data_IF_532673423888
#
_entry.id   IF_532673423888
#
_cell.length_a   1.000
_cell.length_b   1.000
_cell.length_c   1.000
_cell.angle_alpha   90.00
_cell.angle_beta   90.00
_cell.angle_gamma   90.00
#
_symmetry.space_group_name_H-M   'P 1'
#
loop_
_entity.id
_entity.type
_entity.pdbx_description
1 polymer ?
#
# COMPACT_ATOMS: atom_id res chain seq x y z
N UNK A 1 70.30 -15.94 -18.79
CA UNK A 1 68.69 -16.17 -19.09
C UNK A 1 68.24 -16.59 -18.35
N UNK A 2 66.69 -15.62 -17.80
CA UNK A 2 66.05 -15.31 -16.79
C UNK A 2 64.65 -16.66 -16.94
N UNK A 3 64.51 -17.06 -15.81
CA UNK A 3 63.37 -18.11 -15.46
C UNK A 3 62.27 -17.33 -15.61
N UNK A 4 60.97 -17.95 -16.45
CA UNK A 4 59.59 -18.10 -16.12
C UNK A 4 59.48 -18.11 -14.62
N UNK A 5 58.27 -17.18 -13.91
CA UNK A 5 57.78 -17.68 -13.10
C UNK A 5 56.12 -17.20 -13.11
N UNK A 6 55.15 -17.63 -13.64
CA UNK A 6 53.64 -17.82 -13.68
C UNK A 6 53.51 -17.36 -12.31
N UNK A 7 52.65 -16.70 -11.75
CA UNK A 7 52.03 -16.49 -10.61
C UNK A 7 50.36 -16.05 -10.79
N UNK A 8 49.58 -16.54 -10.23
CA UNK A 8 47.95 -16.77 -10.68
C UNK A 8 47.78 -15.49 -9.94
N UNK A 9 46.95 -14.37 -10.56
CA UNK A 9 45.92 -13.69 -9.99
C UNK A 9 44.84 -14.48 -9.58
N UNK A 10 44.36 -14.66 -8.55
CA UNK A 10 43.32 -15.06 -7.59
C UNK A 10 42.61 -13.79 -7.88
N UNK A 11 41.76 -13.36 -8.35
CA UNK A 11 40.48 -12.70 -8.38
C UNK A 11 39.40 -13.45 -7.32
N UNK A 12 39.62 -12.81 -6.15
CA UNK A 12 38.30 -13.19 -5.11
C UNK A 12 37.11 -12.68 -5.71
N UNK A 13 36.20 -13.08 -6.98
CA UNK A 13 34.86 -13.02 -6.51
C UNK A 13 34.18 -12.87 -5.05
N UNK A 14 34.61 -11.85 -4.66
CA UNK A 14 33.79 -11.17 -3.57
C UNK A 14 31.61 -11.12 -4.18
N UNK A 15 31.62 -12.16 -4.27
CA UNK A 15 29.54 -12.45 -4.25
C UNK A 15 29.15 -11.80 -3.16
N UNK A 16 28.58 -10.06 -3.02
CA UNK A 16 28.03 -9.68 -2.84
C UNK A 16 26.72 -10.46 -2.98
N UNK A 17 26.11 -11.35 -1.97
CA UNK A 17 24.50 -11.69 -1.67
C UNK A 17 23.94 -10.19 -2.08
N UNK A 18 23.56 -10.46 -3.65
CA UNK A 18 22.29 -9.29 -3.88
C UNK A 18 20.99 -10.13 -3.15
N UNK A 19 20.75 -9.48 -1.78
CA UNK A 19 19.47 -9.53 -0.84
C UNK A 19 18.56 -8.98 -2.19
N UNK A 20 18.10 -10.04 -2.91
CA UNK A 20 16.90 -9.88 -3.69
C UNK A 20 15.59 -10.22 -2.31
N UNK A 21 15.80 -8.79 -1.53
CA UNK A 21 14.61 -8.89 -0.49
C UNK A 21 13.54 -9.56 -0.47
N UNK A 22 12.98 -10.57 -0.30
CA UNK A 22 11.63 -10.66 0.19
C UNK A 22 10.98 -9.95 0.49
N UNK A 23 10.20 -9.70 -0.33
CA UNK A 23 9.09 -8.67 -0.42
C UNK A 23 8.25 -8.70 0.89
N UNK A 24 8.27 -9.97 1.78
CA UNK A 24 7.79 -10.16 2.84
C UNK A 24 9.00 -10.13 3.98
N UNK A 25 9.13 -9.05 4.11
CA UNK A 25 10.39 -8.37 4.91
C UNK A 25 10.64 -8.99 6.87
N UNK A 26 9.46 -9.88 7.16
CA UNK A 26 9.49 -10.23 8.92
C UNK A 26 9.56 -11.49 8.73
N UNK A 27 10.24 -12.29 9.33
CA UNK A 27 10.82 -13.90 9.74
C UNK A 27 10.03 -14.21 10.77
N UNK A 28 9.42 -15.34 10.47
CA UNK A 28 8.35 -15.95 10.72
C UNK A 28 9.18 -16.63 12.28
N UNK A 29 8.71 -16.71 13.16
CA UNK A 29 8.25 -17.05 14.53
C UNK A 29 8.72 -18.64 14.59
N UNK A 30 7.63 -19.43 13.00
CA UNK A 30 7.46 -20.85 13.64
C UNK A 30 8.71 -21.39 12.66
N UNK A 31 9.69 -20.82 12.10
CA UNK A 31 10.99 -21.57 11.32
C UNK A 31 11.32 -23.11 12.07
N UNK A 32 11.30 -23.02 13.70
CA UNK A 32 11.88 -24.29 14.14
C UNK A 32 10.81 -25.11 14.18
N UNK A 33 11.61 -26.43 13.44
CA UNK A 33 10.71 -27.54 13.51
C UNK A 33 9.77 -27.99 15.01
N UNK A 34 10.53 -27.70 16.01
CA UNK A 34 10.10 -27.90 17.07
C UNK A 34 8.78 -27.24 17.88
N UNK A 35 8.12 -26.08 17.18
CA UNK A 35 7.30 -24.82 17.14
C UNK A 35 6.26 -25.23 16.28
N UNK A 36 6.48 -26.32 15.14
CA UNK A 36 5.41 -26.66 13.83
C UNK A 36 5.34 -25.98 13.33
N UNK A 37 3.90 -25.28 12.90
CA UNK A 37 3.90 -24.82 11.29
C UNK A 37 3.22 -23.43 11.83
N UNK A 38 3.20 -22.02 11.26
CA UNK A 38 2.18 -21.48 11.37
C UNK A 38 0.85 -21.61 11.42
N UNK A 39 -0.37 -20.91 11.93
CA UNK A 39 -1.94 -21.12 11.53
C UNK A 39 -1.80 -19.99 10.47
N UNK A 40 -2.42 -20.93 9.57
CA UNK A 40 -3.36 -20.71 7.97
C UNK A 40 -3.45 -18.82 8.30
N UNK A 41 -4.42 -18.97 9.29
CA UNK A 41 -4.98 -17.66 9.03
C UNK A 41 -4.45 -16.41 9.18
N UNK A 42 -4.50 -15.61 8.53
CA UNK A 42 -4.32 -14.15 8.42
C UNK A 42 -5.64 -13.79 9.06
N UNK A 43 -5.73 -12.67 10.17
CA UNK A 43 -7.08 -12.23 10.60
C UNK A 43 -7.71 -10.76 9.45
N UNK A 44 -6.01 -10.20 9.58
CA UNK A 44 -6.36 -8.62 8.48
C UNK A 44 -5.46 -8.64 7.76
N UNK A 45 -5.64 -7.89 6.48
CA UNK A 45 -4.53 -7.51 5.78
C UNK A 45 -4.92 -6.38 5.53
N UNK A 46 -3.42 -5.21 5.71
CA UNK A 46 -4.03 -3.92 5.14
C UNK A 46 -3.04 -3.59 4.37
N UNK A 47 -3.79 -2.90 2.72
CA UNK A 47 -2.91 -2.30 1.81
C UNK A 47 -3.26 -0.84 1.67
N UNK A 48 -1.56 -0.44 2.01
CA UNK A 48 -1.50 0.98 2.06
C UNK A 48 -1.09 1.49 0.86
N UNK A 49 -1.85 1.88 -0.09
CA UNK A 49 -1.61 2.23 -1.61
C UNK A 49 -1.47 3.86 -1.62
N UNK A 50 -0.01 4.28 -1.93
CA UNK A 50 -0.09 5.33 -2.36
C UNK A 50 0.19 5.92 -3.60
N UNK A 51 -0.42 6.93 -3.90
CA UNK A 51 -0.36 7.73 -5.23
C UNK A 51 0.65 8.58 -5.31
N UNK A 52 2.05 8.70 -6.27
CA UNK A 52 2.95 9.50 -6.07
C UNK A 52 2.84 10.64 -6.60
N UNK A 53 1.43 11.17 -7.47
CA UNK A 53 1.35 12.02 -7.71
C UNK A 53 0.66 12.87 -6.22
N UNK A 54 0.34 12.38 -5.65
CA UNK A 54 -0.43 12.98 -4.93
C UNK A 54 0.47 13.45 -3.53
N UNK A 55 0.58 15.07 -3.50
CA UNK A 55 1.36 15.24 -2.62
C UNK A 55 0.70 16.04 -0.80
N UNK A 56 0.91 15.43 -0.10
CA UNK A 56 0.50 15.21 1.40
C UNK A 56 1.61 15.91 2.24
N UNK A 57 0.44 17.21 2.65
CA UNK A 57 1.26 17.50 3.91
C UNK A 57 1.64 16.88 5.28
N UNK A 58 2.68 17.04 6.22
CA UNK A 58 3.04 16.34 6.96
C UNK A 58 1.76 15.60 7.95
N UNK A 59 0.54 16.65 8.30
CA UNK A 59 -0.27 16.36 9.13
C UNK A 59 -1.35 14.64 8.27
N UNK A 60 -1.22 15.05 7.28
CA UNK A 60 -1.46 13.63 6.56
C UNK A 60 -1.18 12.44 6.09
N UNK A 61 0.70 12.94 6.08
CA UNK A 61 1.81 11.58 6.02
C UNK A 61 1.58 10.79 7.46
N UNK A 62 1.23 11.85 8.31
CA UNK A 62 1.13 11.27 9.94
C UNK A 62 0.20 10.64 9.95
N UNK A 63 -1.10 10.87 9.69
CA UNK A 63 -2.18 10.14 9.86
C UNK A 63 -2.01 8.97 8.77
N UNK A 64 -1.51 8.75 7.78
CA UNK A 64 -1.35 7.15 7.07
C UNK A 64 -0.51 6.58 8.24
N UNK A 65 0.61 7.06 8.95
CA UNK A 65 1.27 5.93 9.53
C UNK A 65 0.18 5.62 11.09
N UNK A 66 -0.15 6.56 11.51
CA UNK A 66 -1.45 6.23 13.13
C UNK A 66 -2.15 5.40 12.55
N UNK A 67 -2.96 5.12 10.97
CA UNK A 67 -3.49 4.08 10.66
C UNK A 67 -3.43 2.84 10.11
N UNK A 68 -1.88 2.88 9.51
CA UNK A 68 -1.36 1.60 9.62
C UNK A 68 -0.75 1.35 10.85
N UNK A 69 -0.17 2.06 11.89
CA UNK A 69 0.37 1.20 13.30
C UNK A 69 -0.63 0.19 14.11
N UNK A 70 -1.98 0.03 14.18
CA UNK A 70 -2.74 -1.43 14.80
C UNK A 70 -2.64 -2.29 13.85
N UNK A 71 -2.58 -2.46 12.97
CA UNK A 71 -2.36 -3.52 12.22
C UNK A 71 -0.78 -4.47 12.29
N UNK A 72 -0.17 -3.31 12.95
CA UNK A 72 1.48 -4.09 12.95
C UNK A 72 1.61 -4.76 13.77
N UNK A 73 0.65 -5.47 14.19
CA UNK A 73 0.46 -6.49 15.52
C UNK A 73 0.06 -8.49 14.93
N UNK A 74 0.40 -9.06 16.11
CA UNK A 74 0.54 -10.77 15.93
C UNK A 74 -1.01 -11.11 14.64
N UNK A 75 -0.67 -11.57 14.21
CA UNK A 75 -2.10 -12.46 13.42
C UNK A 75 -2.34 -11.37 12.12
N UNK A 76 -1.63 -10.12 11.87
CA UNK A 76 -1.97 -9.52 10.67
C UNK A 76 -0.64 -9.27 10.13
N UNK A 77 -1.19 -9.26 8.55
CA UNK A 77 -0.29 -8.92 7.66
C UNK A 77 -0.72 -7.41 6.90
N UNK A 78 0.87 -6.74 6.18
CA UNK A 78 0.44 -5.71 5.56
C UNK A 78 1.47 -5.53 4.44
N UNK A 79 0.76 -4.29 3.82
CA UNK A 79 1.77 -4.17 2.03
C UNK A 79 1.53 -2.67 2.02
N UNK A 80 2.69 -1.91 1.77
CA UNK A 80 3.21 -0.84 1.07
C UNK A 80 3.59 -0.79 -0.22
N UNK A 81 2.66 0.17 -0.85
CA UNK A 81 2.78 -0.06 -2.46
C UNK A 81 2.47 1.24 -2.84
N UNK A 82 3.09 1.49 -3.91
CA UNK A 82 2.95 3.17 -4.69
C UNK A 82 2.61 2.77 -6.01
N UNK A 83 1.98 3.89 -6.44
CA UNK A 83 1.04 3.83 -8.34
C UNK A 83 1.44 5.05 -8.69
N UNK A 84 1.32 5.19 -10.11
CA UNK A 84 1.27 7.03 -10.39
C UNK A 84 0.79 6.18 -11.78
N UNK A 85 0.92 6.95 -12.67
CA UNK A 85 0.91 6.54 -14.47
C UNK A 85 1.68 5.70 -15.26
N UNK A 86 1.29 4.95 -15.66
CA UNK A 86 2.37 3.93 -16.67
C UNK A 86 3.04 4.70 -17.64
N UNK A 87 3.81 5.12 -17.01
CA UNK A 87 4.87 5.68 -17.51
C UNK A 87 6.41 4.69 -16.84
N UNK A 88 7.51 5.07 -18.15
CA UNK A 88 9.15 4.41 -17.34
C UNK A 88 9.54 4.61 -15.88
N UNK A 89 9.40 3.69 -15.68
CA UNK A 89 10.18 3.75 -14.06
C UNK A 89 9.18 4.02 -13.01
N UNK A 90 7.81 4.11 -13.26
CA UNK A 90 7.01 4.21 -12.45
C UNK A 90 5.43 3.51 -12.43
N UNK A 91 5.56 2.17 -11.62
CA UNK A 91 4.50 1.36 -11.99
C UNK A 91 4.02 1.07 -10.11
N UNK A 92 3.46 0.04 -10.43
CA UNK A 92 2.41 -0.41 -9.32
C UNK A 92 2.90 -0.99 -8.86
N UNK A 93 4.08 -0.99 -7.41
CA UNK A 93 5.27 -1.92 -6.75
C UNK A 93 4.62 -2.00 -5.24
N UNK A 94 4.95 -3.11 -4.98
CA UNK A 94 5.37 -3.85 -3.04
C UNK A 94 6.63 -2.74 -2.78
N UNK A 95 6.64 -1.87 -2.27
CA UNK A 95 7.58 -1.60 -1.12
C UNK A 95 8.05 -2.26 -0.59
N UNK A 96 7.09 -2.78 0.37
CA UNK A 96 7.93 -3.44 1.77
C UNK A 96 6.20 -4.50 1.36
N UNK A 97 6.30 -5.40 2.38
CA UNK A 97 4.92 -6.37 2.56
C UNK A 97 5.75 -7.48 4.51
N UNK A 98 4.58 -7.14 5.18
CA UNK A 98 5.17 -8.43 6.25
C UNK A 98 3.64 -8.83 6.88
N UNK A 99 4.07 -10.48 7.01
CA UNK A 99 2.93 -11.21 8.07
C UNK A 99 3.58 -11.51 9.40
N UNK A 100 2.86 -10.43 10.16
CA UNK A 100 3.17 -11.23 11.69
C UNK A 100 2.64 -12.13 12.44
N UNK A 101 3.29 -13.06 12.40
CA UNK A 101 2.56 -14.47 12.98
C UNK A 101 1.81 -14.23 14.03
N UNK A 102 0.58 -15.38 14.27
CA UNK A 102 -0.47 -15.33 15.52
C UNK A 102 0.42 -16.03 16.40
N UNK A 103 -0.12 -16.22 17.65
CA UNK A 103 0.53 -16.37 19.08
C UNK A 103 0.17 -17.89 18.83
N UNK A 104 0.74 -19.04 19.74
CA UNK A 104 0.41 -20.25 19.03
C UNK A 104 -0.26 -20.93 20.01
N UNK A 105 -1.75 -21.31 19.83
CA UNK A 105 -2.57 -22.15 21.28
C UNK A 105 -2.02 -22.44 22.20
N UNK A 106 -3.03 -22.42 23.11
CA UNK A 106 -2.54 -22.72 24.47
C UNK A 106 -2.09 -23.94 24.83
N UNK A 107 -2.74 -25.37 23.91
CA UNK A 107 -2.19 -26.77 24.13
C UNK A 107 -1.39 -26.90 23.57
N UNK A 108 -0.96 -26.24 22.40
CA UNK A 108 0.26 -26.75 21.36
C UNK A 108 1.90 -26.35 22.54
N UNK A 109 1.71 -24.83 23.09
CA UNK A 109 2.52 -24.62 23.87
C UNK A 109 2.90 -25.68 24.86
N UNK A 110 2.30 -26.02 25.70
CA UNK A 110 2.41 -27.09 26.51
C UNK A 110 3.27 -28.53 25.85
N UNK A 111 3.09 -28.88 24.45
CA UNK A 111 3.41 -29.97 23.94
C UNK A 111 5.08 -29.17 23.33
N UNK A 112 5.20 -28.43 23.49
CA UNK A 112 6.58 -27.59 23.05
C UNK A 112 7.92 -27.60 24.20
N UNK A 113 9.00 -27.83 24.21
CA UNK A 113 9.77 -27.80 25.05
C UNK A 113 9.82 -26.58 25.67
N UNK A 114 10.26 -26.03 26.88
CA UNK A 114 10.63 -24.66 27.45
C UNK A 114 11.56 -23.85 26.55
N UNK A 115 12.50 -24.21 25.87
CA UNK A 115 14.02 -23.74 25.01
C UNK A 115 13.31 -22.97 23.97
N UNK A 116 12.37 -24.11 23.43
CA UNK A 116 12.03 -23.63 21.89
C UNK A 116 10.53 -22.90 21.69
N UNK A 117 9.72 -23.07 23.13
CA UNK A 117 8.94 -21.82 23.68
C UNK A 117 9.36 -20.47 23.81
N UNK A 118 10.31 -20.38 24.74
CA UNK A 118 11.10 -19.09 25.01
C UNK A 118 11.62 -18.39 24.06
N UNK A 119 12.41 -19.13 22.73
CA UNK A 119 12.67 -18.52 21.47
C UNK A 119 11.72 -18.24 20.71
N UNK A 120 10.66 -18.87 20.30
CA UNK A 120 9.35 -18.76 19.58
C UNK A 120 8.60 -17.43 20.71
N UNK A 121 8.56 -16.82 21.84
CA UNK A 121 8.53 -16.00 22.66
C UNK A 121 9.23 -14.62 22.38
N UNK A 122 9.90 -14.81 22.40
CA UNK A 122 11.36 -13.97 22.33
C UNK A 122 11.29 -13.28 20.84
N UNK A 123 11.02 -14.02 19.71
CA UNK A 123 10.42 -13.68 18.62
C UNK A 123 9.19 -13.04 18.23
N UNK A 124 8.42 -13.57 18.82
CA UNK A 124 7.11 -12.91 18.43
C UNK A 124 7.02 -11.28 19.39
N UNK A 125 7.68 -11.14 20.26
CA UNK A 125 7.67 -9.95 20.73
C UNK A 125 8.71 -9.05 20.55
N UNK A 126 9.45 -8.82 19.31
CA UNK A 126 9.98 -8.77 18.36
C UNK A 126 9.62 -8.24 17.14
N UNK A 127 8.61 -8.94 16.74
CA UNK A 127 7.65 -8.66 15.55
C UNK A 127 7.23 -7.12 15.22
N UNK A 128 6.38 -6.90 16.21
CA UNK A 128 6.05 -5.45 16.35
C UNK A 128 6.89 -4.26 15.62
N UNK A 129 7.84 -4.59 16.56
CA UNK A 129 9.09 -3.32 16.39
C UNK A 129 9.45 -3.31 14.87
N UNK A 130 10.00 -4.95 14.72
CA UNK A 130 10.86 -4.84 12.82
C UNK A 130 9.67 -4.15 12.15
N UNK A 131 8.41 -5.21 12.34
CA UNK A 131 7.49 -4.50 11.18
C UNK A 131 7.19 -2.93 11.11
N UNK A 132 7.01 -1.86 12.13
CA UNK A 132 7.21 -0.89 12.21
C UNK A 132 8.49 0.09 11.65
N UNK A 133 9.72 -0.51 11.97
CA UNK A 133 10.64 -0.08 10.60
C UNK A 133 10.69 -0.58 9.75
N UNK A 134 9.82 -1.81 9.42
CA UNK A 134 9.94 -1.77 7.86
C UNK A 134 9.03 -0.96 7.35
N UNK A 135 7.42 -1.20 7.76
CA UNK A 135 6.95 -0.65 7.10
C UNK A 135 6.71 1.59 7.41
N UNK A 136 7.39 1.94 8.18
CA UNK A 136 7.40 3.23 8.58
C UNK A 136 8.93 3.40 7.69
N UNK A 137 9.90 2.46 7.03
CA UNK A 137 11.11 2.96 6.11
C UNK A 137 10.38 2.82 4.60
N UNK A 138 9.21 1.94 4.52
CA UNK A 138 8.97 1.89 3.18
C UNK A 138 7.92 3.32 2.83
N UNK A 139 6.90 3.42 4.13
CA UNK A 139 6.53 4.93 3.89
C UNK A 139 7.02 6.38 3.67
N UNK A 140 8.09 6.04 4.31
CA UNK A 140 8.82 7.26 4.17
C UNK A 140 9.37 6.84 2.46
N UNK A 141 9.84 6.00 2.41
CA UNK A 141 10.24 6.13 0.83
C UNK A 141 9.48 6.10 -0.15
N UNK A 142 7.96 5.78 0.04
CA UNK A 142 6.89 6.18 -0.68
C UNK A 142 6.32 7.64 -1.24
N UNK A 143 6.79 8.29 0.42
CA UNK A 143 6.15 9.77 0.21
C UNK A 143 7.65 10.59 -0.04
N UNK A 144 8.91 10.11 -0.44
CA UNK A 144 9.91 10.79 -1.22
C UNK A 144 10.05 10.67 -2.56
N UNK A 145 9.46 9.82 -2.67
CA UNK A 145 9.06 9.24 -4.13
C UNK A 145 8.04 10.33 -4.78
N UNK A 146 7.25 10.75 -3.93
CA UNK A 146 5.69 11.82 -4.74
C UNK A 146 6.43 12.61 -5.06
N UNK A 147 5.78 13.29 -6.21
CA UNK A 147 5.82 14.23 -7.43
C UNK A 147 5.06 14.88 -8.01
N UNK A 148 4.72 16.59 -7.91
CA UNK A 148 3.74 17.02 -8.53
C UNK A 148 4.44 17.15 -10.47
N UNK A 149 5.37 17.04 -10.70
CA UNK A 149 6.18 16.80 -12.04
C UNK A 149 5.63 16.01 -12.88
N UNK A 150 4.74 14.66 -11.84
CA UNK A 150 4.56 13.46 -12.32
C UNK A 150 3.31 13.66 -13.52
N UNK A 151 3.03 13.88 -14.87
CA UNK A 151 2.14 14.34 -15.87
C UNK A 151 0.62 13.60 -15.66
N UNK A 152 0.79 12.44 -15.20
CA UNK A 152 -0.65 11.74 -15.48
C UNK A 152 -0.79 10.93 -14.01
N UNK A 153 -2.20 10.40 -13.84
CA UNK A 153 -2.34 9.95 -12.46
C UNK A 153 -3.26 8.44 -13.22
N UNK A 154 -2.90 7.36 -12.97
CA UNK A 154 -3.68 6.64 -13.95
C UNK A 154 -4.51 5.83 -13.27
N UNK A 155 -5.23 5.93 -12.28
CA UNK A 155 -5.95 5.91 -10.97
C UNK A 155 -6.84 4.61 -11.29
N UNK A 156 -7.58 4.72 -12.08
CA UNK A 156 -8.63 4.06 -12.78
C UNK A 156 -7.87 2.63 -13.05
N UNK A 157 -6.55 2.64 -14.07
CA UNK A 157 -5.90 1.48 -13.94
C UNK A 157 -5.11 0.61 -13.20
N UNK A 158 -4.95 1.50 -12.33
CA UNK A 158 -3.93 1.46 -10.86
C UNK A 158 -4.65 0.04 -9.98
N UNK A 159 -6.00 1.04 -10.11
CA UNK A 159 -7.08 0.31 -8.73
C UNK A 159 -7.32 -0.95 -9.28
N UNK A 160 -7.66 -1.06 -10.62
CA UNK A 160 -7.52 -2.33 -11.25
C UNK A 160 -6.55 -3.43 -10.92
N UNK A 161 -5.37 -3.09 -11.00
CA UNK A 161 -4.03 -4.08 -10.56
C UNK A 161 -4.36 -4.08 -9.40
N UNK A 162 -4.25 -3.15 -8.48
CA UNK A 162 -4.22 -3.70 -6.40
C UNK A 162 -5.44 -4.31 -6.16
N UNK A 163 -6.75 -3.89 -7.21
CA UNK A 163 -7.65 -5.25 -6.84
C UNK A 163 -7.38 -6.68 -6.72
N UNK A 164 -6.76 -6.87 -7.89
CA UNK A 164 -5.68 -8.31 -7.65
C UNK A 164 -4.93 -8.56 -6.80
N UNK A 165 -4.31 -7.87 -6.23
CA UNK A 165 -3.30 -7.84 -4.81
C UNK A 165 -4.44 -8.65 -3.69
N UNK A 166 -5.62 -7.12 -3.74
CA UNK A 166 -6.50 -7.74 -2.40
C UNK A 166 -7.31 -8.43 -2.65
N UNK A 167 -7.81 -9.20 -4.05
CA UNK A 167 -8.23 -10.36 -4.05
C UNK A 167 -7.56 -11.51 -3.72
N UNK A 168 -6.09 -11.52 -4.07
CA UNK A 168 -5.16 -13.01 -3.45
C UNK A 168 -5.11 -13.13 -2.33
N UNK A 169 -5.02 -11.95 -1.28
CA UNK A 169 -5.09 -12.26 0.39
C UNK A 169 -6.29 -13.31 0.37
N UNK A 170 -5.45 -14.11 1.74
CA UNK A 170 -6.23 -14.90 2.24
C UNK A 170 -6.78 -14.16 3.41
N UNK A 171 -6.29 -13.05 3.96
CA UNK A 171 -6.96 -12.64 4.97
C UNK A 171 -8.29 -12.88 5.27
N UNK A 172 -8.87 -12.82 6.27
CA UNK A 172 -10.78 -12.47 7.27
C UNK A 172 -11.51 -11.14 7.04
N UNK A 173 -10.66 -10.30 6.61
CA UNK A 173 -10.70 -9.17 6.58
C UNK A 173 -9.39 -8.15 5.71
N UNK A 174 -9.85 -7.52 4.48
CA UNK A 174 -8.92 -6.97 3.50
C UNK A 174 -9.14 -5.54 3.74
N UNK A 175 -8.22 -4.88 4.17
CA UNK A 175 -8.12 -3.21 4.36
C UNK A 175 -7.56 -3.01 3.58
N UNK A 176 -7.88 -1.42 2.30
CA UNK A 176 -7.50 -0.98 1.53
C UNK A 176 -7.67 0.41 2.13
N UNK A 177 -6.28 1.00 2.35
CA UNK A 177 -6.13 2.65 2.75
C UNK A 177 -4.89 3.07 1.09
N UNK A 178 -6.13 3.94 0.48
CA UNK A 178 -5.77 4.45 -0.80
C UNK A 178 -5.94 6.09 -0.27
N UNK A 179 -4.21 6.18 -0.42
CA UNK A 179 -3.44 7.14 0.02
C UNK A 179 -3.58 8.60 -1.50
N UNK A 180 -4.16 9.18 -1.67
CA UNK A 180 -4.78 9.48 -2.89
C UNK A 180 -5.57 11.14 -3.42
N UNK A 181 -5.07 11.72 -4.20
CA UNK A 181 -6.03 13.12 -4.79
C UNK A 181 -7.80 12.32 -5.30
N UNK A 182 -7.50 11.01 -5.52
CA UNK A 182 -8.61 10.42 -6.15
C UNK A 182 -9.28 11.18 -7.40
N UNK A 183 -8.18 11.72 -8.13
CA UNK A 183 -8.27 12.56 -9.67
C UNK A 183 -7.64 11.71 -10.55
N UNK A 184 -8.80 10.83 -11.59
CA UNK A 184 -8.41 10.56 -12.37
C UNK A 184 -7.19 11.83 -13.67
N UNK A 185 -6.32 11.15 -13.81
CA UNK A 185 -5.70 11.70 -14.75
C UNK A 185 -5.33 10.95 -16.41
N UNK A 186 -5.45 10.26 -16.84
CA UNK A 186 -5.61 8.88 -18.21
C UNK A 186 -6.00 9.92 -19.35
N UNK A 187 -5.50 8.58 -20.56
CA UNK A 187 -6.19 8.79 -22.12
C UNK A 187 -7.74 8.47 -21.90
N UNK A 188 -8.59 7.70 -20.37
CA UNK A 188 -9.65 7.37 -20.76
C UNK A 188 -10.74 8.56 -20.00
N UNK A 189 -10.53 9.24 -18.86
CA UNK A 189 -10.77 10.36 -18.52
C UNK A 189 -10.11 11.51 -17.76
N UNK A 190 -10.42 12.54 -17.36
CA UNK A 190 -9.39 13.60 -16.82
C UNK A 190 -10.48 14.56 -15.57
N UNK A 191 -10.12 14.42 -14.14
CA UNK A 191 -11.19 14.87 -12.89
C UNK A 191 -10.13 15.86 -13.00
N UNK A 192 -9.29 17.01 -13.42
CA UNK A 192 -8.94 17.97 -13.14
C UNK A 192 -9.78 19.00 -14.26
N UNK A 193 -9.66 20.00 -13.76
CA UNK A 193 -10.37 21.38 -15.14
C UNK A 193 -9.21 22.57 -14.60
N UNK A 194 -9.47 23.57 -15.49
CA UNK A 194 -8.20 24.94 -15.54
C UNK A 194 -6.92 24.58 -15.74
N UNK A 195 -6.52 23.13 -16.69
CA UNK A 195 -5.40 22.58 -16.66
C UNK A 195 -4.62 22.17 -14.96
N UNK A 196 -5.47 21.41 -14.68
CA UNK A 196 -4.68 20.51 -13.14
C UNK A 196 -5.01 21.67 -12.28
N UNK A 197 -5.89 23.27 -12.44
CA UNK A 197 -5.88 24.17 -10.74
C UNK A 197 -7.12 24.06 -10.05
N UNK A 198 -7.70 23.05 -10.67
CA UNK A 198 -9.08 22.70 -9.82
C UNK A 198 -9.96 21.15 -10.39
N UNK A 199 -10.71 20.98 -9.57
CA UNK A 199 -11.34 19.53 -9.68
C UNK A 199 -12.60 19.80 -10.73
N UNK A 200 -12.84 18.98 -11.96
CA UNK A 200 -13.80 19.45 -12.82
C UNK A 200 -14.76 18.52 -12.44
N UNK A 201 -15.96 19.47 -12.13
CA UNK A 201 -17.54 18.74 -11.81
C UNK A 201 -17.77 18.02 -12.74
N UNK A 202 -17.30 16.74 -12.40
CA UNK A 202 -17.66 15.08 -13.37
C UNK A 202 -19.54 15.07 -13.25
N UNK A 203 -19.76 14.63 -14.06
CA UNK A 203 -21.00 13.61 -14.08
C UNK A 203 -20.65 12.01 -13.87
N UNK A 204 -20.89 11.54 -12.52
CA UNK A 204 -20.40 10.44 -12.22
C UNK A 204 -20.85 9.10 -12.93
N UNK A 205 -22.10 9.26 -13.55
CA UNK A 205 -22.68 8.14 -14.36
C UNK A 205 -22.04 8.04 -15.61
N UNK A 206 -21.84 9.29 -16.27
CA UNK A 206 -21.27 9.19 -17.52
C UNK A 206 -19.29 8.77 -17.56
N UNK A 207 -18.91 9.13 -16.29
CA UNK A 207 -17.52 8.59 -16.06
C UNK A 207 -17.51 7.04 -16.02
N UNK A 208 -18.44 6.59 -14.75
CA UNK A 208 -18.73 5.30 -14.92
C UNK A 208 -19.05 4.22 -15.80
N UNK A 209 -19.38 4.59 -17.00
CA UNK A 209 -19.90 4.30 -18.10
C UNK A 209 -18.38 3.79 -19.25
N UNK A 210 -17.73 4.87 -18.69
CA UNK A 210 -16.31 5.14 -19.39
C UNK A 210 -15.32 4.11 -18.52
N UNK A 211 -15.37 4.28 -17.50
CA UNK A 211 -14.65 3.04 -16.77
C UNK A 211 -15.11 1.49 -17.12
N UNK A 212 -16.51 1.13 -17.40
CA UNK A 212 -17.11 0.00 -17.88
C UNK A 212 -16.84 -0.49 -18.82
N UNK A 213 -17.05 0.84 -19.99
CA UNK A 213 -16.22 0.48 -21.68
C UNK A 213 -14.91 0.07 -21.96
N UNK A 214 -13.94 0.85 -20.65
CA UNK A 214 -12.71 0.43 -21.41
C UNK A 214 -12.10 -0.69 -20.27
N UNK A 215 -12.94 -1.51 -19.26
CA UNK A 215 -12.61 -2.75 -18.51
C UNK A 215 -11.32 -2.35 -17.30
N UNK A 216 -12.05 -1.07 -16.69
CA UNK A 216 -10.83 -0.71 -15.76
C UNK A 216 -11.60 -1.20 -14.61
N UNK A 217 -12.66 -1.43 -14.21
CA UNK A 217 -13.34 -2.52 -13.12
C UNK A 217 -12.57 -3.51 -12.60
N UNK A 218 -11.95 -3.53 -11.09
CA UNK A 218 -11.26 -4.60 -10.29
C UNK A 218 -12.33 -5.37 -9.66
N UNK A 219 -11.37 -6.42 -9.09
CA UNK A 219 -12.35 -6.83 -7.93
C UNK A 219 -11.37 -7.02 -6.99
N UNK A 220 -11.70 -6.42 -6.07
CA UNK A 220 -11.08 -6.57 -3.93
C UNK A 220 -11.39 -7.46 -3.30
N UNK A 221 -12.33 -8.26 -3.73
CA UNK A 221 -12.67 -9.33 -2.88
C UNK A 221 -13.36 -8.86 -1.77
N UNK A 222 -13.86 -8.07 -1.71
CA UNK A 222 -14.83 -7.99 -0.47
C UNK A 222 -14.04 -6.70 0.45
N UNK A 223 -13.04 -6.00 -0.16
CA UNK A 223 -12.24 -5.40 0.78
C UNK A 223 -12.80 -4.21 1.21
N UNK A 224 -12.50 -3.93 2.52
CA UNK A 224 -13.22 -2.33 3.19
C UNK A 224 -12.07 -1.22 2.88
N UNK A 225 -12.54 -0.30 1.81
CA UNK A 225 -11.67 0.63 1.07
C UNK A 225 -12.05 1.95 2.45
N UNK A 226 -10.85 2.68 2.34
CA UNK A 226 -10.69 4.14 3.16
C UNK A 226 -9.88 4.70 2.70
N UNK A 227 -10.20 6.00 1.86
CA UNK A 227 -9.18 7.14 1.24
C UNK A 227 -8.74 8.50 2.44
N UNK A 228 -7.45 8.42 2.09
CA UNK A 228 -6.83 9.68 2.57
C UNK A 228 -6.28 10.85 1.56
N UNK A 229 -6.91 12.05 1.23
CA UNK A 229 -6.05 13.07 0.47
C UNK A 229 -7.08 13.18 -0.78
N UNK A 230 -8.65 12.74 -0.37
CA UNK A 230 -9.27 12.98 -1.62
C UNK A 230 -9.46 14.79 -2.29
N UNK A 231 -9.44 14.94 -3.68
CA UNK A 231 -9.45 16.40 -4.09
C UNK A 231 -8.19 17.18 -3.82
N UNK A 232 -7.10 17.01 -3.01
CA UNK A 232 -5.98 17.56 -2.93
C UNK A 232 -5.41 18.55 -4.46
N UNK A 233 -4.88 19.14 -4.25
CA UNK A 233 -4.57 19.89 -5.65
C UNK A 233 -2.92 19.97 -5.57
N UNK A 234 -2.02 19.63 -6.27
CA UNK A 234 -1.07 19.72 -6.05
C UNK A 234 -0.69 21.63 -6.11
N UNK A 235 0.33 22.18 -5.01
CA UNK A 235 0.32 23.48 -4.36
C UNK A 235 1.84 24.09 -5.35
N UNK A 236 0.90 24.87 -6.70
CA UNK A 236 2.03 25.35 -7.76
C UNK A 236 0.89 26.48 -7.53
N UNK A 237 1.56 27.40 -6.37
CA UNK A 237 1.69 28.51 -6.52
C UNK A 237 0.63 29.29 -5.21
N UNK A 238 1.08 29.64 -4.18
CA UNK A 238 0.99 30.63 -3.12
C UNK A 238 -0.22 31.85 -3.25
N UNK A 239 -0.96 31.32 -3.76
CA UNK A 239 -2.47 32.23 -3.83
C UNK A 239 -3.61 31.49 -4.53
N UNK A 240 -3.84 30.30 -4.49
CA UNK A 240 -5.66 29.93 -4.45
C UNK A 240 -5.75 29.12 -3.51
N UNK A 241 -6.55 29.68 -2.77
CA UNK A 241 -7.30 28.87 -2.07
C UNK A 241 -8.46 28.29 -3.20
N UNK A 242 -8.07 27.36 -3.64
CA UNK A 242 -9.07 26.62 -4.88
C UNK A 242 -10.11 26.25 -3.82
N UNK A 243 -11.06 26.69 -3.90
CA UNK A 243 -12.30 26.29 -2.90
C UNK A 243 -12.77 25.27 -3.76
N UNK A 244 -13.00 23.94 -2.89
CA UNK A 244 -13.48 22.43 -3.32
C UNK A 244 -14.98 22.93 -3.44
N UNK A 245 -15.95 23.26 -4.25
CA UNK A 245 -16.97 22.98 -4.10
C UNK A 245 -17.53 21.83 -3.52
N UNK A 246 -18.41 21.97 -2.45
CA UNK A 246 -19.30 20.62 -1.79
C UNK A 246 -19.81 19.80 -3.17
N UNK A 247 -20.51 20.21 -4.17
CA UNK A 247 -21.07 19.04 -4.89
C UNK A 247 -20.49 19.01 -6.03
N UNK A 248 -19.33 19.55 -6.54
CA UNK A 248 -17.94 18.70 -6.96
C UNK A 248 -17.37 17.60 -6.05
N UNK A 249 -17.10 18.25 -5.14
CA UNK A 249 -16.34 16.70 -3.59
C UNK A 249 -18.18 15.74 -4.05
N UNK A 250 -18.97 16.10 -3.77
CA UNK A 250 -19.93 14.75 -3.73
C UNK A 250 -19.95 14.22 -4.99
N UNK A 251 -19.92 14.91 -6.13
CA UNK A 251 -19.97 13.88 -7.21
C UNK A 251 -18.62 13.37 -7.09
N UNK A 252 -17.54 13.79 -6.98
CA UNK A 252 -15.86 13.14 -7.04
C UNK A 252 -16.35 11.74 -5.57
N UNK A 253 -16.77 12.13 -4.82
CA UNK A 253 -17.07 10.55 -3.69
C UNK A 253 -18.44 9.35 -4.00
N UNK A 254 -19.34 10.22 -4.54
CA UNK A 254 -20.09 9.57 -5.71
C UNK A 254 -19.46 8.64 -6.58
N UNK A 255 -18.75 9.17 -7.58
CA UNK A 255 -17.95 8.16 -8.91
C UNK A 255 -17.38 7.40 -7.98
N UNK A 256 -16.58 7.56 -7.20
CA UNK A 256 -15.59 6.47 -6.82
C UNK A 256 -16.11 5.54 -5.63
N UNK A 257 -17.32 6.05 -4.98
CA UNK A 257 -18.43 5.20 -4.34
C UNK A 257 -18.54 3.95 -5.00
N UNK A 258 -19.21 3.87 -5.91
CA UNK A 258 -19.84 3.32 -7.08
C UNK A 258 -19.30 2.53 -7.98
N UNK A 259 -17.93 3.09 -8.30
CA UNK A 259 -16.65 2.32 -9.01
C UNK A 259 -16.04 1.47 -7.78
N UNK A 260 -15.97 1.57 -7.13
CA UNK A 260 -15.71 0.36 -5.39
C UNK A 260 -16.13 -0.52 -5.17
N UNK A 261 -17.87 0.04 -4.96
CA UNK A 261 -18.79 -1.40 -4.91
C UNK A 261 -18.45 -2.05 -6.45
N UNK A 262 -18.84 -1.50 -7.04
CA UNK A 262 -18.96 -2.25 -8.44
C UNK A 262 -17.35 -3.09 -8.70
N UNK A 263 -16.07 -2.97 -8.49
CA UNK A 263 -15.21 -3.60 -7.97
C UNK A 263 -15.47 -4.43 -6.69
N UNK A 264 -16.71 -4.84 -6.34
CA UNK A 264 -16.16 -6.17 -5.30
C UNK A 264 -15.42 -5.37 -3.79
N UNK A 265 -15.89 -3.99 -3.81
CA UNK A 265 -15.23 -3.31 -2.39
C UNK A 265 -16.27 -2.44 -1.76
N UNK A 266 -16.14 -2.44 -0.58
CA UNK A 266 -16.95 -1.15 0.39
C UNK A 266 -16.16 -0.18 0.49
N UNK A 267 -16.80 1.29 0.02
CA UNK A 267 -16.36 2.35 0.31
C UNK A 267 -16.59 2.55 2.09
N UNK A 268 -15.71 2.69 3.09
CA UNK A 268 -16.44 2.93 4.36
C UNK A 268 -15.96 4.31 4.39
N UNK A 269 -14.88 5.04 4.30
CA UNK A 269 -14.87 6.44 4.14
C UNK A 269 -14.11 6.91 3.10
N UNK A 270 -14.49 8.33 2.47
CA UNK A 270 -13.93 9.28 2.05
C UNK A 270 -13.39 10.19 2.73
N UNK A 271 -11.92 10.50 2.83
CA UNK A 271 -11.33 11.27 3.56
C UNK A 271 -11.48 12.61 2.52
N UNK A 272 -11.74 13.68 2.88
CA UNK A 272 -11.55 14.96 2.07
C UNK A 272 -11.04 16.41 3.00
N UNK A 273 -9.76 16.05 3.14
CA UNK A 273 -8.82 15.22 2.71
C UNK A 273 -8.02 14.21 3.67
N UNK A 274 -9.08 14.58 5.12
CA UNK A 274 -8.59 13.60 5.93
C UNK A 274 -9.97 12.28 6.55
N UNK A 275 -9.47 11.30 6.97
CA UNK A 275 -10.03 10.23 7.58
C UNK A 275 -10.75 11.24 9.27
N UNK A 276 -11.96 10.95 8.93
CA UNK A 276 -12.78 11.60 10.90
C UNK A 276 -12.65 10.30 11.92
N UNK A 277 -12.74 9.16 11.29
CA UNK A 277 -12.55 7.78 12.12
C UNK A 277 -11.53 6.97 11.77
N UNK A 278 -10.44 6.24 13.67
CA UNK A 278 -9.46 5.56 12.43
C UNK A 278 -10.31 4.00 12.06
N UNK A 279 -9.60 3.85 10.79
CA UNK A 279 -9.72 2.52 10.26
C UNK A 279 -9.32 1.14 11.30
N UNK A 280 -10.58 0.30 11.09
CA UNK A 280 -11.20 -1.27 12.07
C UNK A 280 -11.06 -2.16 10.95
#
# INVERSE_FOLDING_TARGET
MRKWSALVLATSLLGGNAWAGAIDAIPTCYDNKLVGTAPAVVESELFVVIDQTTLLDGGLKQSVADNLKPFLAAGNAFQIITFSAYTQGHYTEVLASGKLDAPMEASRRNDVSKTALAKFDQCMARQPQLAAQVAGGALRAAFDGTSGEIAKSDVLASLKSIAELSRKSKARNRIVLLVSDMLENSSVSSFYADRGHSVRKIDPAREMQLAEQNQLLGDFGGAHVYVIGAGLLSEDGKKSKSYRDPKTMQALAGFWKTYLEKSGAQLVEFGQPALLSPIR
#
